data_IF_483630461379
#
_entry.id   IF_483630461379
#
_cell.length_a   1.000
_cell.length_b   1.000
_cell.length_c   1.000
_cell.angle_alpha   90.00
_cell.angle_beta   90.00
_cell.angle_gamma   90.00
#
_symmetry.space_group_name_H-M   'P 1'
#
loop_
_entity.id
_entity.type
_entity.pdbx_description
1 polymer ?
#
# COMPACT_ATOMS: atom_id res chain seq x y z
N UNK A 1 -16.82 24.45 -23.94
CA UNK A 1 -16.35 22.74 -23.29
C UNK A 1 -14.58 23.16 -23.26
N UNK A 2 -14.06 23.29 -22.05
CA UNK A 2 -13.29 23.76 -21.68
C UNK A 2 -12.38 22.48 -21.27
N UNK A 3 -11.16 21.98 -22.26
CA UNK A 3 -9.88 21.66 -22.30
C UNK A 3 -9.04 21.37 -21.54
N UNK A 4 -9.47 22.47 -20.22
CA UNK A 4 -8.26 22.29 -18.72
C UNK A 4 -8.36 20.82 -18.02
N UNK A 5 -9.25 19.69 -18.02
CA UNK A 5 -9.25 19.05 -17.11
C UNK A 5 -8.45 17.43 -17.70
N UNK A 6 -8.09 17.04 -19.16
CA UNK A 6 -7.48 16.30 -19.37
C UNK A 6 -6.20 15.86 -19.17
N UNK A 7 -5.93 16.23 -18.31
CA UNK A 7 -4.13 16.33 -16.85
C UNK A 7 -4.32 16.02 -15.85
N UNK A 8 -5.67 15.45 -15.32
CA UNK A 8 -5.68 15.68 -13.76
C UNK A 8 -4.60 14.06 -13.68
N UNK A 9 -3.78 14.80 -12.38
CA UNK A 9 -2.73 13.87 -12.08
C UNK A 9 -3.44 13.65 -10.75
N UNK A 10 -2.71 11.81 -10.16
CA UNK A 10 -3.34 11.29 -8.96
C UNK A 10 -2.53 11.57 -8.03
N UNK A 11 -2.71 12.92 -7.42
CA UNK A 11 -2.35 13.40 -6.48
C UNK A 11 -2.84 13.13 -4.65
N UNK A 12 -3.69 11.44 -4.66
CA UNK A 12 -3.36 11.53 -3.23
C UNK A 12 -2.17 10.63 -2.67
N UNK A 13 -1.29 10.45 -3.14
CA UNK A 13 0.09 10.01 -2.18
C UNK A 13 0.69 10.89 -1.50
N UNK A 14 1.64 10.55 -1.01
CA UNK A 14 2.66 11.57 -0.38
C UNK A 14 3.22 12.60 -1.82
N UNK A 15 4.33 13.72 -1.77
CA UNK A 15 4.83 14.16 -2.81
C UNK A 15 6.14 12.85 -3.46
N UNK A 16 6.13 12.92 -4.47
CA UNK A 16 7.22 12.62 -4.99
C UNK A 16 8.57 12.00 -3.81
N UNK A 17 8.86 13.96 -4.01
CA UNK A 17 10.51 13.56 -3.33
C UNK A 17 10.43 12.84 -1.80
N UNK A 18 9.07 12.51 -1.16
CA UNK A 18 9.16 12.00 0.02
C UNK A 18 9.01 9.73 -0.06
N UNK A 19 8.67 9.58 -1.18
CA UNK A 19 8.20 8.24 -1.76
C UNK A 19 9.80 7.50 -1.32
N UNK A 20 9.75 6.33 -0.83
CA UNK A 20 11.06 5.27 -0.50
C UNK A 20 11.88 4.72 -1.82
N UNK A 21 10.96 4.80 -3.43
CA UNK A 21 11.79 4.06 -4.42
C UNK A 21 12.96 5.23 -4.63
N UNK A 22 13.44 6.37 -3.83
CA UNK A 22 14.49 7.15 -3.79
C UNK A 22 15.18 6.91 -2.54
N UNK A 23 15.08 6.03 -2.04
CA UNK A 23 15.76 5.54 -0.81
C UNK A 23 17.11 4.04 -1.75
N UNK A 24 16.74 3.69 -2.71
CA UNK A 24 17.63 3.18 -3.79
C UNK A 24 18.82 4.42 -4.14
N UNK A 25 17.84 4.61 -5.08
CA UNK A 25 18.69 6.34 -5.68
C UNK A 25 19.91 7.20 -4.81
N UNK A 26 19.00 7.48 -3.24
CA UNK A 26 19.81 7.95 -2.16
C UNK A 26 21.05 6.54 -1.57
N UNK A 27 21.03 5.69 -1.66
CA UNK A 27 21.66 5.03 -1.49
C UNK A 27 22.93 4.71 -2.83
N UNK A 28 22.79 4.92 -3.73
CA UNK A 28 23.51 5.56 -4.96
C UNK A 28 24.39 6.53 -5.38
N UNK A 29 23.48 7.69 -4.40
CA UNK A 29 23.81 9.11 -4.28
C UNK A 29 25.69 9.24 -4.04
N UNK A 30 26.03 10.06 -4.68
CA UNK A 30 27.50 10.67 -4.32
C UNK A 30 27.89 10.46 -2.99
N UNK A 31 26.67 10.84 -2.35
CA UNK A 31 26.86 11.08 -0.47
C UNK A 31 27.09 9.70 -0.07
N UNK A 32 26.07 8.87 -0.70
CA UNK A 32 26.71 7.42 0.23
C UNK A 32 27.79 6.73 -0.25
N UNK A 33 28.11 6.88 -1.13
CA UNK A 33 29.71 6.50 -1.61
C UNK A 33 30.88 7.04 -1.12
N UNK A 34 30.59 8.34 -0.97
CA UNK A 34 31.25 9.18 -0.22
C UNK A 34 31.68 8.49 1.00
N UNK A 35 30.55 8.37 1.64
CA UNK A 35 30.35 7.76 3.68
C UNK A 35 31.30 6.17 3.37
N UNK A 36 30.52 5.61 2.22
CA UNK A 36 31.84 4.17 2.11
C UNK A 36 32.66 4.47 2.43
N UNK A 37 33.90 5.26 2.23
CA UNK A 37 35.18 5.61 2.35
C UNK A 37 35.25 5.70 3.56
N UNK A 38 34.49 6.15 4.55
CA UNK A 38 34.93 6.56 5.71
C UNK A 38 34.04 6.03 6.93
N UNK A 39 34.30 4.25 6.99
CA UNK A 39 34.56 3.51 7.67
C UNK A 39 35.40 4.16 9.17
N UNK A 40 34.81 3.70 9.99
CA UNK A 40 35.10 4.27 11.34
C UNK A 40 34.98 5.19 12.63
N UNK A 41 34.49 6.60 12.11
CA UNK A 41 34.09 7.69 12.74
C UNK A 41 33.19 7.05 13.38
N UNK A 42 33.27 7.04 14.77
CA UNK A 42 32.02 7.07 15.90
C UNK A 42 30.92 8.42 15.80
N UNK A 43 30.66 9.40 14.51
CA UNK A 43 29.27 10.11 14.00
C UNK A 43 28.51 8.96 13.97
N UNK A 44 27.31 9.62 14.64
CA UNK A 44 25.89 9.26 14.36
C UNK A 44 25.41 9.65 12.99
N UNK A 45 24.62 9.22 12.40
CA UNK A 45 24.02 9.06 11.22
C UNK A 45 22.62 8.74 11.15
N UNK A 46 21.64 9.49 9.91
CA UNK A 46 20.21 9.17 10.20
C UNK A 46 20.31 7.21 9.50
N UNK A 47 19.35 6.52 10.52
CA UNK A 47 19.11 5.53 10.35
C UNK A 47 19.36 4.79 8.97
N UNK A 48 19.03 5.36 7.54
CA UNK A 48 19.11 4.72 6.35
C UNK A 48 20.65 4.97 6.00
N UNK A 49 21.51 5.56 6.65
CA UNK A 49 23.04 5.72 5.87
C UNK A 49 23.77 4.83 7.11
N UNK A 50 23.94 4.06 7.87
CA UNK A 50 24.36 2.82 8.76
C UNK A 50 24.56 1.74 7.03
N UNK A 51 25.81 1.14 7.41
CA UNK A 51 25.92 -0.29 6.76
C UNK A 51 25.52 -1.10 6.93
N UNK A 52 24.73 -2.35 5.30
CA UNK A 52 25.04 -3.27 6.15
C UNK A 52 25.93 -4.08 5.82
N UNK A 53 26.12 -5.00 7.13
CA UNK A 53 27.77 -5.33 7.14
C UNK A 53 27.86 -6.54 6.59
N UNK A 54 27.09 -6.83 5.89
CA UNK A 54 26.83 -7.89 4.45
C UNK A 54 26.50 -7.98 3.36
N UNK A 55 27.66 -7.81 2.32
CA UNK A 55 27.33 -7.77 1.02
C UNK A 55 26.75 -8.68 0.76
N UNK A 56 25.58 -7.60 -0.67
CA UNK A 56 24.72 -8.81 -1.60
C UNK A 56 25.46 -9.37 -2.08
N UNK A 57 25.86 -10.79 -2.61
CA UNK A 57 26.15 -11.18 -3.52
C UNK A 57 25.82 -11.05 -4.56
N UNK A 58 26.13 -10.64 -5.76
CA UNK A 58 25.24 -10.25 -7.39
C UNK A 58 25.50 -11.46 -7.83
N UNK A 59 24.28 -12.34 -7.85
CA UNK A 59 23.76 -13.49 -8.48
C UNK A 59 23.38 -12.38 -9.80
N UNK A 60 23.36 -13.35 -10.89
CA UNK A 60 22.86 -12.69 -12.12
C UNK A 60 21.11 -12.55 -12.31
N UNK A 61 20.50 -13.48 -11.19
CA UNK A 61 19.50 -13.68 -10.72
C UNK A 61 18.57 -12.43 -9.74
N UNK A 62 19.34 -11.76 -9.29
CA UNK A 62 19.51 -11.03 -8.18
C UNK A 62 19.49 -9.29 -9.37
N UNK A 63 20.21 -9.68 -10.37
CA UNK A 63 20.98 -8.04 -11.27
C UNK A 63 19.39 -7.73 -12.12
N UNK A 64 18.84 -8.94 -13.02
CA UNK A 64 17.81 -9.02 -13.59
C UNK A 64 16.24 -8.47 -13.02
N UNK A 65 16.16 -9.24 -11.73
CA UNK A 65 15.33 -9.04 -10.91
C UNK A 65 14.85 -7.55 -10.46
N UNK A 66 16.32 -6.89 -10.87
CA UNK A 66 16.24 -5.41 -9.77
C UNK A 66 15.69 -4.59 -10.76
N UNK A 67 14.64 -4.54 -11.98
CA UNK A 67 13.81 -3.65 -12.20
C UNK A 67 12.90 -3.65 -12.01
N UNK A 68 11.81 -4.47 -11.56
CA UNK A 68 10.74 -4.92 -11.26
C UNK A 68 10.34 -5.26 -9.79
N UNK A 69 11.49 -6.48 -8.95
CA UNK A 69 11.27 -7.10 -7.50
C UNK A 69 12.50 -6.43 -6.70
N UNK A 70 12.90 -5.73 -6.80
CA UNK A 70 13.98 -4.88 -5.36
C UNK A 70 13.80 -3.25 -5.18
N UNK A 71 12.62 -2.72 -5.60
CA UNK A 71 11.95 -1.70 -4.72
C UNK A 71 11.66 -2.05 -3.40
N UNK A 72 12.52 -2.33 -2.36
CA UNK A 72 12.01 -2.70 -1.26
C UNK A 72 11.61 -1.71 -0.51
N UNK A 73 10.24 -1.06 -0.61
CA UNK A 73 9.15 -0.22 -0.24
C UNK A 73 8.33 -0.07 -0.73
N UNK A 74 6.96 0.89 -0.30
CA UNK A 74 6.22 0.84 -0.68
C UNK A 74 6.71 1.59 -2.58
N UNK A 75 5.38 0.53 -3.42
CA UNK A 75 5.72 1.20 -4.90
C UNK A 75 4.78 2.52 -5.46
N UNK A 76 5.05 3.51 -6.19
CA UNK A 76 4.52 4.29 -6.67
C UNK A 76 3.56 4.18 -7.38
N UNK A 77 2.12 4.94 -7.22
CA UNK A 77 1.10 4.41 -7.84
C UNK A 77 1.57 5.61 -9.25
N UNK A 78 0.75 4.38 -10.42
CA UNK A 78 0.60 5.64 -11.41
C UNK A 78 0.07 6.69 -11.68
N UNK A 79 0.73 7.93 -12.01
CA UNK A 79 0.25 9.41 -12.18
C UNK A 79 -1.35 9.88 -13.05
N UNK A 80 -0.75 9.16 -14.00
CA UNK A 80 -2.36 9.69 -15.11
C UNK A 80 -2.98 8.07 -15.39
N UNK A 81 -3.00 7.37 -14.42
CA UNK A 81 -4.31 6.36 -14.49
C UNK A 81 -5.37 6.22 -13.07
N UNK A 82 -6.87 6.47 -13.20
CA UNK A 82 -7.42 6.41 -12.35
C UNK A 82 -8.10 5.00 -12.30
N UNK A 83 -7.77 3.94 -11.12
CA UNK A 83 -8.26 2.64 -10.85
C UNK A 83 -10.59 2.89 -11.02
N UNK A 84 -10.86 2.07 -11.75
CA UNK A 84 -11.82 1.85 -11.77
C UNK A 84 -12.84 1.19 -10.35
N UNK A 85 -13.78 1.60 -9.39
CA UNK A 85 -13.99 2.12 -8.25
C UNK A 85 -15.31 0.91 -8.81
N UNK A 86 -15.45 0.07 -7.56
CA UNK A 86 -16.84 -0.53 -7.75
C UNK A 86 -17.49 -0.79 -6.50
N UNK A 87 -18.56 -0.50 -6.34
CA UNK A 87 -19.35 -0.86 -4.84
C UNK A 87 -19.16 -2.17 -4.62
N UNK A 88 -18.40 -2.93 -3.74
CA UNK A 88 -18.87 -4.17 -3.32
C UNK A 88 -19.77 -4.78 -2.39
N UNK A 89 -21.53 -4.45 -2.55
CA UNK A 89 -21.99 -4.67 -1.54
C UNK A 89 -22.72 -5.89 -1.40
N UNK A 90 -22.04 -6.94 -1.60
CA UNK A 90 -22.08 -8.30 -0.88
C UNK A 90 -21.28 -8.81 0.61
N UNK A 91 -22.29 -8.67 1.56
CA UNK A 91 -21.69 -8.69 2.95
C UNK A 91 -21.63 -10.25 2.91
N UNK A 92 -19.95 -10.64 3.51
CA UNK A 92 -19.66 -11.74 3.70
C UNK A 92 -20.22 -12.55 5.40
N UNK A 93 -21.34 -12.10 5.69
CA UNK A 93 -21.56 -12.69 6.90
C UNK A 93 -22.02 -13.99 6.96
N UNK A 94 -21.72 -15.15 8.06
CA UNK A 94 -22.46 -16.26 8.38
C UNK A 94 -23.99 -16.05 8.89
N UNK A 95 -24.80 -15.95 7.83
CA UNK A 95 -25.89 -16.36 7.94
C UNK A 95 -26.39 -17.28 9.63
N UNK A 96 -26.02 -18.09 9.61
CA UNK A 96 -25.97 -18.98 11.00
C UNK A 96 -26.04 -18.36 12.38
N UNK A 97 -24.72 -17.43 12.15
CA UNK A 97 -24.19 -17.28 13.42
C UNK A 97 -24.97 -15.88 13.72
N UNK A 98 -25.80 -15.13 12.63
CA UNK A 98 -26.31 -14.14 12.94
C UNK A 98 -27.61 -14.31 13.15
N UNK A 99 -28.01 -15.06 12.86
CA UNK A 99 -29.60 -15.58 13.03
C UNK A 99 -29.83 -16.25 14.02
N UNK A 100 -28.99 -17.44 14.55
CA UNK A 100 -29.01 -18.48 16.01
C UNK A 100 -28.01 -18.11 16.76
N UNK A 101 -26.67 -16.99 16.26
CA UNK A 101 -25.74 -16.64 17.26
C UNK A 101 -24.54 -18.18 17.30
N UNK A 102 -24.84 -19.36 16.82
CA UNK A 102 -23.97 -20.16 16.81
C UNK A 102 -23.78 -20.56 15.21
N UNK A 103 -22.22 -21.44 14.93
CA UNK A 103 -21.53 -21.55 13.88
C UNK A 103 -20.71 -22.90 14.03
N UNK A 104 -21.49 -24.04 13.42
CA UNK A 104 -21.16 -25.60 13.39
C UNK A 104 -19.89 -25.52 12.73
N UNK A 105 -19.38 -24.56 12.14
CA UNK A 105 -18.14 -24.94 11.72
C UNK A 105 -16.72 -23.93 12.75
N UNK A 106 -17.48 -23.38 13.51
CA UNK A 106 -16.21 -22.23 14.57
C UNK A 106 -15.62 -21.18 13.95
N UNK A 107 -14.34 -21.89 14.29
CA UNK A 107 -12.91 -21.55 13.96
C UNK A 107 -12.43 -21.70 12.33
N UNK A 108 -13.62 -22.37 11.80
CA UNK A 108 -12.87 -23.25 10.76
C UNK A 108 -13.67 -22.35 9.32
N UNK A 109 -14.63 -21.42 9.96
CA UNK A 109 -15.23 -20.21 9.24
C UNK A 109 -14.77 -19.48 8.12
N UNK A 110 -15.75 -19.60 6.52
CA UNK A 110 -14.55 -18.44 6.07
C UNK A 110 -15.36 -17.16 5.90
N UNK A 111 -16.39 -16.97 6.81
CA UNK A 111 -17.50 -16.09 6.59
C UNK A 111 -17.15 -15.17 7.73
N UNK A 112 -17.31 -14.34 8.23
CA UNK A 112 -17.40 -13.04 8.84
C UNK A 112 -18.59 -13.61 10.41
N UNK A 113 -18.28 -13.92 11.96
CA UNK A 113 -18.82 -13.89 13.13
C UNK A 113 -19.40 -13.08 13.52
N UNK A 114 -20.35 -12.23 12.81
CA UNK A 114 -20.92 -10.76 13.26
C UNK A 114 -22.32 -10.82 13.70
N UNK A 115 -22.62 -10.43 14.70
CA UNK A 115 -24.21 -10.68 14.42
C UNK A 115 -24.79 -9.51 15.17
N UNK A 116 -24.03 -7.84 14.51
CA UNK A 116 -24.58 -6.81 14.66
C UNK A 116 -25.32 -6.82 13.05
N UNK A 117 -26.66 -5.73 13.65
CA UNK A 117 -27.63 -5.48 12.82
C UNK A 117 -28.12 -3.93 11.88
N UNK A 118 -26.85 -3.97 11.88
CA UNK A 118 -26.15 -2.60 11.48
C UNK A 118 -27.42 -2.61 9.93
N UNK A 119 -27.77 -1.18 9.16
CA UNK A 119 -28.27 -1.44 7.98
C UNK A 119 -27.46 -0.72 6.55
N UNK A 120 -27.39 -1.80 5.69
CA UNK A 120 -26.25 -1.73 4.24
C UNK A 120 -26.53 -0.10 3.85
N UNK A 121 -25.39 0.65 3.48
CA UNK A 121 -25.29 1.68 3.16
C UNK A 121 -26.04 1.75 1.69
N UNK A 122 -26.69 0.70 1.10
CA UNK A 122 -28.10 0.91 -0.10
C UNK A 122 -29.19 1.21 0.42
N UNK A 123 -29.42 0.78 1.81
CA UNK A 123 -30.61 0.68 2.48
C UNK A 123 -30.69 2.25 3.36
N UNK A 124 -29.54 2.94 3.52
CA UNK A 124 -29.40 3.93 3.83
C UNK A 124 -29.58 4.92 2.83
N UNK A 125 -28.79 4.78 1.71
CA UNK A 125 -28.78 5.75 0.59
C UNK A 125 -30.70 5.85 0.24
N UNK A 126 -31.20 5.01 0.20
CA UNK A 126 -32.71 4.57 -0.24
C UNK A 126 -33.44 5.92 0.72
N UNK A 127 -33.29 5.55 1.94
CA UNK A 127 -34.06 5.88 2.76
C UNK A 127 -33.95 8.03 3.21
N UNK A 128 -32.82 7.83 2.54
CA UNK A 128 -31.98 9.60 2.63
C UNK A 128 -32.87 10.15 1.20
N UNK A 129 -32.70 9.51 -0.07
CA UNK A 129 -33.23 10.13 -0.82
C UNK A 129 -35.11 9.94 -0.87
N UNK A 130 -35.86 8.89 -0.43
CA UNK A 130 -37.42 9.23 0.16
C UNK A 130 -37.78 10.55 1.32
N UNK A 131 -36.91 10.98 2.09
CA UNK A 131 -36.43 11.72 3.13
C UNK A 131 -36.45 13.61 2.48
N UNK A 132 -35.78 13.31 1.52
CA UNK A 132 -35.53 14.75 0.26
C UNK A 132 -36.64 15.40 -0.68
#
# INVERSE_FOLDING_TARGET
MDTADTRRSNARESDFSIFPYNCRERKKSPVSKRIKKKLGDKIFRPINNYQELYGKKDTVKESASSGLVCNKGRIRAPAHLHASVRDNNQPKIRTFYKSKGYCGFDDSCKFLHDSSDNKYEWQHKQEWNVQS
#
